data_IF_852130036829
#
_entry.id   IF_852130036829
#
_cell.length_a   1.000
_cell.length_b   1.000
_cell.length_c   1.000
_cell.angle_alpha   90.00
_cell.angle_beta   90.00
_cell.angle_gamma   90.00
#
_symmetry.space_group_name_H-M   'P 1'
#
loop_
_entity.id
_entity.type
_entity.pdbx_description
1 polymer ?
#
# COMPACT_ATOMS: atom_id res chain seq x y z
N UNK A 1 -1.76 -11.67 -9.93
CA UNK A 1 -1.18 -12.74 -9.91
C UNK A 1 -0.99 -13.88 -8.16
N UNK A 2 -1.64 -13.23 -7.38
CA UNK A 2 -1.86 -13.50 -6.21
C UNK A 2 -0.45 -12.90 -5.54
N UNK A 3 0.46 -12.36 -6.07
CA UNK A 3 1.59 -11.92 -5.22
C UNK A 3 1.43 -10.31 -4.84
N UNK A 4 2.64 -9.61 -3.73
CA UNK A 4 1.92 -8.55 -3.02
C UNK A 4 3.59 -8.27 -2.62
N UNK A 5 3.75 -6.78 -3.33
CA UNK A 5 5.21 -6.18 -2.89
C UNK A 5 5.18 -6.33 -1.54
N UNK A 6 6.21 -6.08 -0.81
CA UNK A 6 6.42 -5.83 0.41
C UNK A 6 7.65 -5.37 0.27
N UNK A 7 8.06 -4.12 1.33
CA UNK A 7 9.35 -3.88 2.04
C UNK A 7 9.42 -3.68 3.25
N UNK A 8 10.43 -4.62 4.22
CA UNK A 8 10.78 -4.78 5.40
C UNK A 8 11.74 -3.07 5.57
N UNK A 9 11.12 -2.47 7.19
CA UNK A 9 12.03 -1.06 7.31
C UNK A 9 12.94 -1.53 8.34
N UNK A 10 13.86 -0.40 7.94
CA UNK A 10 15.01 -0.93 9.01
C UNK A 10 15.20 0.22 10.03
N UNK A 11 13.85 0.67 10.17
CA UNK A 11 14.09 1.54 11.95
C UNK A 11 13.08 0.50 12.67
N UNK A 12 12.64 -0.59 12.26
CA UNK A 12 11.76 -1.53 13.14
C UNK A 12 11.60 -3.38 12.76
N UNK A 13 12.01 -3.33 11.77
CA UNK A 13 12.24 -4.34 11.00
C UNK A 13 11.29 -5.52 10.30
N UNK A 14 10.35 -4.43 10.61
CA UNK A 14 8.68 -4.96 10.23
C UNK A 14 8.28 -4.94 8.50
N UNK A 15 7.53 -5.75 7.77
CA UNK A 15 7.61 -5.88 6.34
C UNK A 15 6.10 -5.17 6.58
N UNK A 16 6.27 -4.14 5.60
CA UNK A 16 4.90 -3.06 4.99
C UNK A 16 4.74 -3.12 3.76
N UNK A 17 3.57 -2.95 3.38
CA UNK A 17 3.38 -2.15 2.07
C UNK A 17 4.15 -1.05 1.34
N UNK A 18 4.36 -0.93 0.44
CA UNK A 18 4.72 0.52 -0.35
C UNK A 18 3.55 1.49 0.17
N UNK A 19 3.56 2.02 0.70
CA UNK A 19 3.65 3.47 1.13
C UNK A 19 4.17 4.91 1.01
N UNK A 20 3.55 6.03 0.83
CA UNK A 20 4.22 7.52 0.19
C UNK A 20 2.60 8.46 0.31
N UNK A 21 3.56 9.55 0.73
CA UNK A 21 2.62 11.22 0.79
C UNK A 21 2.43 11.50 -0.58
N UNK A 22 1.03 12.07 -0.63
CA UNK A 22 1.08 12.63 -1.74
C UNK A 22 1.42 14.34 -1.66
N UNK A 23 2.13 14.22 -2.70
CA UNK A 23 2.64 15.97 -2.60
C UNK A 23 1.89 16.99 -3.37
N UNK A 24 2.08 18.07 -3.29
CA UNK A 24 1.03 18.93 -3.51
C UNK A 24 0.65 19.13 -4.81
N UNK A 25 -0.11 18.90 -5.53
CA UNK A 25 -0.20 19.01 -7.52
C UNK A 25 -0.86 17.83 -7.39
N UNK A 26 0.35 16.55 -6.69
CA UNK A 26 0.57 15.49 -7.18
C UNK A 26 -1.12 14.50 -7.17
N UNK A 27 -0.95 13.92 -8.33
CA UNK A 27 -2.34 12.75 -8.13
C UNK A 27 -1.87 11.50 -7.08
N UNK A 28 -3.20 11.19 -6.41
CA UNK A 28 -2.42 10.22 -5.32
C UNK A 28 -2.18 8.77 -6.55
N UNK A 29 -2.34 8.37 -7.72
CA UNK A 29 -2.31 7.07 -8.14
C UNK A 29 -0.75 7.54 -8.89
N UNK A 30 -0.44 8.71 -8.75
CA UNK A 30 1.02 8.67 -9.43
C UNK A 30 2.00 8.76 -8.02
N UNK A 31 1.17 9.24 -7.06
CA UNK A 31 1.94 8.88 -5.94
C UNK A 31 2.66 7.63 -5.88
N UNK A 32 1.50 6.57 -5.67
CA UNK A 32 1.99 5.20 -5.58
C UNK A 32 2.97 4.79 -6.28
N UNK A 33 2.67 4.78 -7.88
CA UNK A 33 4.06 5.01 -8.91
C UNK A 33 5.26 5.45 -8.61
N UNK A 34 5.10 6.36 -8.43
CA UNK A 34 6.58 7.00 -7.78
C UNK A 34 7.17 6.77 -6.47
N UNK A 35 6.45 6.12 -5.91
CA UNK A 35 6.69 5.84 -4.39
C UNK A 35 7.21 4.08 -4.44
N UNK A 36 6.38 3.18 -5.06
CA UNK A 36 7.04 1.84 -5.82
C UNK A 36 8.40 2.48 -6.44
N UNK A 37 8.40 3.13 -6.96
CA UNK A 37 9.77 2.90 -8.23
C UNK A 37 11.18 3.41 -7.38
N UNK A 38 10.75 4.20 -6.15
CA UNK A 38 11.98 4.77 -5.61
C UNK A 38 12.53 3.99 -4.45
N UNK A 39 10.98 3.18 -4.19
CA UNK A 39 11.47 2.40 -2.30
C UNK A 39 11.60 1.01 -2.74
N UNK A 40 11.36 0.34 -4.04
CA UNK A 40 11.48 -1.31 -4.70
C UNK A 40 12.10 -1.29 -5.96
N UNK A 41 11.95 0.23 -6.85
CA UNK A 41 12.51 -0.18 -8.27
C UNK A 41 11.68 -0.90 -9.57
N UNK A 42 10.53 -1.11 -8.36
CA UNK A 42 9.27 -1.34 -9.36
C UNK A 42 8.50 -1.22 -10.09
N UNK A 43 8.18 -0.68 -11.63
CA UNK A 43 7.00 0.03 -11.98
C UNK A 43 5.91 -0.93 -12.26
N UNK A 44 4.42 0.48 -11.51
CA UNK A 44 3.57 -0.20 -11.69
C UNK A 44 2.96 1.06 -12.17
N UNK A 45 1.50 0.21 -12.54
CA UNK A 45 0.26 1.44 -12.90
C UNK A 45 -0.83 0.99 -11.62
N UNK A 46 -1.64 1.65 -11.12
CA UNK A 46 -2.68 1.18 -10.77
C UNK A 46 -4.01 1.45 -11.44
N UNK A 47 -4.61 0.06 -11.18
CA UNK A 47 -5.57 -0.25 -12.10
C UNK A 47 -7.34 0.04 -10.78
N UNK A 48 -7.20 -0.49 -9.53
CA UNK A 48 -8.11 -0.18 -8.91
C UNK A 48 -8.03 0.58 -7.51
N UNK A 49 -8.95 1.41 -7.27
CA UNK A 49 -8.90 1.66 -6.15
C UNK A 49 -9.72 0.68 -4.77
N UNK A 50 -9.09 0.16 -3.84
CA UNK A 50 -9.87 -0.85 -2.77
C UNK A 50 -10.35 -0.40 -2.05
N UNK A 51 -10.10 0.59 -0.83
CA UNK A 51 -10.49 1.40 -0.46
C UNK A 51 -9.93 3.03 -0.14
N UNK A 52 -10.96 3.72 0.59
CA UNK A 52 -10.45 4.97 1.21
C UNK A 52 -10.57 4.84 2.75
N UNK A 53 -10.06 5.37 3.60
CA UNK A 53 -10.43 5.60 4.91
C UNK A 53 -9.69 6.42 5.75
N UNK A 54 -10.02 7.20 6.39
CA UNK A 54 -9.32 8.40 7.34
C UNK A 54 -8.65 7.61 8.26
N UNK A 55 -6.91 7.74 8.79
CA UNK A 55 -6.61 7.74 9.78
C UNK A 55 -6.66 8.35 10.67
N UNK A 56 -6.90 8.25 12.26
CA UNK A 56 -7.53 8.96 13.13
C UNK A 56 -6.23 9.26 14.23
N UNK A 57 -5.57 9.28 13.96
CA UNK A 57 -3.72 9.12 14.67
C UNK A 57 -3.34 11.30 14.28
N UNK A 58 -3.21 11.55 15.06
CA UNK A 58 -2.46 12.84 14.72
C UNK A 58 -0.94 12.92 14.87
N UNK A 59 -0.27 12.76 13.40
CA UNK A 59 1.12 12.67 13.49
C UNK A 59 1.87 14.07 13.71
N UNK A 60 2.58 14.30 15.28
CA UNK A 60 3.24 15.59 15.17
C UNK A 60 4.16 15.17 14.49
N UNK A 61 5.24 16.32 13.74
CA UNK A 61 6.35 16.10 13.14
C UNK A 61 7.47 17.01 14.25
N UNK A 62 8.73 16.65 13.91
CA UNK A 62 9.69 17.19 14.58
C UNK A 62 9.63 19.07 15.02
N UNK A 63 9.31 19.35 13.41
CA UNK A 63 9.11 20.74 13.28
C UNK A 63 7.61 21.58 13.87
N UNK A 64 6.91 20.86 14.70
CA UNK A 64 5.67 20.80 15.08
C UNK A 64 4.32 20.81 13.83
N UNK A 65 4.57 20.65 13.62
CA UNK A 65 3.47 20.52 12.38
C UNK A 65 2.67 19.38 12.24
N UNK A 66 1.51 19.08 12.27
CA UNK A 66 0.56 18.06 13.06
C UNK A 66 -0.18 17.88 11.37
N UNK A 67 -0.47 16.40 11.23
CA UNK A 67 -1.17 15.89 10.30
C UNK A 67 -1.99 14.56 10.41
N UNK A 68 -3.18 14.86 9.57
CA UNK A 68 -4.14 13.39 9.55
C UNK A 68 -4.13 12.96 8.32
N UNK A 69 -3.86 11.43 7.63
CA UNK A 69 -3.59 11.07 6.46
C UNK A 69 -4.85 10.52 5.95
N UNK A 70 -5.54 10.85 4.98
CA UNK A 70 -6.34 9.85 4.30
C UNK A 70 -5.39 8.71 3.52
N UNK A 71 -6.14 7.50 3.79
CA UNK A 71 -5.40 6.17 3.42
C UNK A 71 -6.41 6.08 2.01
N UNK A 72 -5.52 6.10 0.92
CA UNK A 72 -5.82 5.75 -0.20
C UNK A 72 -5.35 4.48 -0.27
N UNK A 73 -5.99 3.17 -0.71
CA UNK A 73 -5.53 1.61 -0.77
C UNK A 73 -5.98 1.24 -2.45
N UNK A 74 -4.55 1.39 -2.91
CA UNK A 74 -4.77 0.43 -4.72
C UNK A 74 -4.36 -0.45 -4.80
N UNK A 75 -4.72 -0.82 -5.17
CA UNK A 75 -4.40 -2.00 -6.38
C UNK A 75 -3.37 -1.66 -7.39
N UNK A 76 -2.47 -2.30 -7.50
CA UNK A 76 -1.12 -2.01 -8.58
C UNK A 76 -1.03 -3.15 -9.72
N UNK A 77 -0.27 -3.12 -10.95
CA UNK A 77 -0.12 -4.21 -11.62
C UNK A 77 1.12 -4.06 -12.01
N UNK A 78 2.64 -4.58 -12.62
CA UNK A 78 3.48 -4.26 -13.09
C UNK A 78 3.53 -3.32 -14.44
N UNK A 79 4.32 -2.74 -14.58
CA UNK A 79 4.11 -1.49 -16.29
C UNK A 79 4.01 -2.61 -17.07
N UNK A 80 3.01 -2.93 -18.38
CA UNK A 80 3.86 -3.54 -19.57
C UNK A 80 5.12 -3.01 -20.06
N UNK A 81 6.06 -3.64 -19.88
CA UNK A 81 7.34 -3.40 -20.20
C UNK A 81 8.18 -2.66 -18.93
N UNK A 82 7.20 -2.50 -18.52
CA UNK A 82 8.39 -2.09 -17.35
C UNK A 82 9.20 -3.34 -16.48
N UNK A 83 10.27 -2.60 -15.33
CA UNK A 83 10.61 -3.83 -14.41
C UNK A 83 9.98 -4.16 -13.25
N UNK A 84 10.06 -5.40 -13.21
CA UNK A 84 9.48 -6.24 -12.04
C UNK A 84 10.37 -6.85 -11.29
N UNK A 85 11.39 -6.85 -10.98
CA UNK A 85 12.40 -7.03 -10.75
C UNK A 85 12.70 -6.14 -9.33
N UNK A 86 12.09 -6.05 -7.62
CA UNK A 86 12.74 -5.34 -6.84
C UNK A 86 14.01 -5.22 -6.63
N UNK A 87 14.37 -4.00 -5.96
CA UNK A 87 15.46 -3.85 -5.38
C UNK A 87 15.34 -2.96 -4.29
N UNK A 88 15.63 -2.80 -3.30
CA UNK A 88 16.14 -1.72 -2.17
C UNK A 88 16.33 -0.58 -2.85
N UNK A 89 16.15 1.16 -2.35
CA UNK A 89 15.82 1.65 -3.51
C UNK A 89 16.45 3.09 -2.44
N UNK A 90 16.39 2.33 -1.45
CA UNK A 90 16.95 3.94 -0.29
C UNK A 90 17.22 3.23 1.09
N UNK A 91 18.00 4.08 1.99
CA UNK A 91 17.99 3.57 3.25
C UNK A 91 17.19 3.03 4.38
N UNK A 92 15.24 3.46 3.90
CA UNK A 92 14.45 3.39 4.61
C UNK A 92 13.73 1.87 4.68
N UNK A 93 14.52 1.06 3.91
CA UNK A 93 13.94 -0.66 3.70
C UNK A 93 15.30 -1.45 3.43
N UNK A 94 15.53 -2.70 4.41
CA UNK A 94 16.67 -3.43 4.74
C UNK A 94 16.02 -4.65 3.21
N UNK A 95 15.33 -4.95 2.95
CA UNK A 95 14.88 -5.59 1.98
C UNK A 95 13.63 -5.29 0.92
N UNK A 96 13.38 -6.06 -0.29
CA UNK A 96 11.92 -6.09 -1.00
C UNK A 96 11.55 -6.98 -1.54
N UNK A 97 10.49 -7.50 -1.54
CA UNK A 97 10.32 -9.01 -2.36
C UNK A 97 8.74 -8.87 -2.78
N UNK A 98 8.45 -9.74 -3.66
CA UNK A 98 7.16 -10.69 -3.59
C UNK A 98 6.85 -11.61 -2.76
N UNK A 99 5.64 -11.38 -2.25
CA UNK A 99 5.20 -12.62 -1.64
C UNK A 99 3.61 -12.71 -1.54
N UNK A 100 3.61 -13.83 -1.33
CA UNK A 100 1.72 -14.58 -1.72
C UNK A 100 1.16 -14.32 -0.81
N UNK A 101 -0.36 -13.52 -1.48
CA UNK A 101 -1.02 -13.46 0.06
C UNK A 101 -1.31 -14.05 1.36
N UNK A 102 -1.11 -15.50 1.48
CA UNK A 102 -1.11 -16.36 2.06
C UNK A 102 -0.22 -17.36 2.58
N UNK A 103 0.71 -16.18 2.18
CA UNK A 103 2.26 -17.06 2.86
C UNK A 103 3.43 -15.58 2.81
N UNK A 104 2.36 -14.65 3.94
CA UNK A 104 3.07 -13.45 4.33
C UNK A 104 4.15 -13.54 5.08
N UNK A 105 5.19 -12.68 5.31
CA UNK A 105 6.77 -12.55 5.87
C UNK A 105 6.20 -11.94 7.07
N UNK A 106 6.86 -12.66 8.01
CA UNK A 106 7.28 -11.98 9.79
C UNK A 106 8.15 -11.39 9.81
N UNK A 107 7.88 -10.21 10.81
CA UNK A 107 6.93 -9.47 11.34
C UNK A 107 6.48 -8.31 10.70
N UNK A 108 5.11 -8.80 10.52
CA UNK A 108 4.31 -7.92 9.18
C UNK A 108 3.53 -6.72 10.23
N UNK A 109 3.85 -5.43 9.58
CA UNK A 109 3.04 -4.22 10.47
C UNK A 109 1.37 -4.06 10.85
N UNK A 110 0.76 -3.64 11.34
CA UNK A 110 -0.58 -4.27 11.63
C UNK A 110 -0.98 -3.45 10.77
N UNK A 111 -0.89 -2.04 10.51
CA UNK A 111 -1.40 -1.14 9.54
C UNK A 111 -1.33 -2.24 7.77
N UNK A 112 -0.44 -2.77 7.80
CA UNK A 112 -0.24 -3.63 6.35
C UNK A 112 -1.01 -4.77 6.35
N UNK A 113 -1.27 -5.14 7.73
CA UNK A 113 -2.02 -6.92 7.89
C UNK A 113 -3.82 -5.95 7.69
N UNK A 114 -3.91 -5.33 8.09
CA UNK A 114 -5.38 -4.98 7.86
C UNK A 114 -5.38 -3.92 6.67
N UNK A 115 -4.35 -3.70 5.87
CA UNK A 115 -4.41 -3.16 4.45
C UNK A 115 -5.01 -4.28 3.87
N UNK A 116 -4.52 -5.25 3.71
CA UNK A 116 -4.18 -6.64 3.14
C UNK A 116 -5.20 -7.62 3.39
N UNK A 117 -6.29 -7.46 4.39
CA UNK A 117 -7.25 -8.03 4.56
C UNK A 117 -8.11 -6.91 3.38
N UNK A 118 -8.16 -6.00 3.61
CA UNK A 118 -9.16 -5.43 2.75
C UNK A 118 -9.13 -5.57 1.05
N UNK A 119 -8.07 -5.61 0.62
CA UNK A 119 -6.93 -6.21 -0.18
C UNK A 119 -8.09 -7.63 -0.57
N UNK A 120 -8.16 -8.66 0.19
CA UNK A 120 -8.31 -9.54 -0.22
C UNK A 120 -9.69 -10.23 -0.28
N UNK A 121 -11.08 -9.17 0.61
CA UNK A 121 -11.75 -8.78 0.54
C UNK A 121 -12.09 -8.47 -0.95
N UNK A 122 -11.27 -7.53 -1.36
CA UNK A 122 -12.06 -6.77 -3.20
C UNK A 122 -11.28 -7.63 -3.53
N UNK A 123 -10.55 -8.57 -3.79
CA UNK A 123 -10.01 -9.92 -4.91
C UNK A 123 -11.27 -10.73 -4.59
N UNK A 124 -11.91 -11.37 -4.12
CA UNK A 124 -13.12 -12.08 -3.70
C UNK A 124 -14.28 -11.44 -4.29
N UNK A 125 -14.58 -10.19 -4.20
CA UNK A 125 -15.79 -9.53 -4.79
C UNK A 125 -14.94 -9.46 -6.05
N UNK A 126 -14.49 -9.26 -6.70
CA UNK A 126 -14.13 -8.89 -8.41
C UNK A 126 -14.09 -10.37 -8.37
N UNK A 127 -13.66 -11.77 -7.74
CA UNK A 127 -13.63 -13.33 -8.24
C UNK A 127 -15.31 -12.60 -8.98
N UNK A 128 -16.10 -12.81 -8.14
CA UNK A 128 -17.98 -12.68 -8.39
C UNK A 128 -18.63 -11.78 -9.24
N UNK A 129 -17.79 -10.61 -9.54
CA UNK A 129 -18.08 -9.84 -10.12
C UNK A 129 -18.78 -8.53 -9.51
N UNK A 130 -18.52 -8.82 -8.36
CA UNK A 130 -18.64 -7.44 -7.70
C UNK A 130 -18.25 -6.36 -6.79
N UNK A 131 -16.96 -6.11 -7.41
CA UNK A 131 -15.91 -5.23 -6.85
C UNK A 131 -16.25 -3.82 -6.78
N UNK A 132 -16.08 -3.19 -5.86
CA UNK A 132 -16.15 -2.05 -5.55
C UNK A 132 -15.46 -1.47 -5.03
N UNK A 133 -15.08 0.04 -4.31
CA UNK A 133 -14.32 0.69 -3.73
C UNK A 133 -14.61 0.26 -2.29
N UNK A 134 -14.13 0.08 -1.12
CA UNK A 134 -14.60 -0.29 0.23
C UNK A 134 -14.14 1.59 0.91
N UNK A 135 -15.82 1.72 1.43
CA UNK A 135 -15.84 3.26 1.84
C UNK A 135 -15.43 3.08 3.99
N UNK A 136 -14.87 3.34 4.77
CA UNK A 136 -14.99 3.28 5.76
C UNK A 136 -16.03 4.45 6.75
N UNK A 137 -16.82 3.84 7.59
CA UNK A 137 -17.69 4.50 8.18
C UNK A 137 -17.70 4.47 10.02
N UNK A 138 -17.20 5.65 10.23
CA UNK A 138 -17.26 5.88 11.91
C UNK A 138 -15.66 4.95 11.87
N UNK A 139 -14.91 4.60 11.00
CA UNK A 139 -13.21 4.59 11.67
C UNK A 139 -13.35 3.09 11.22
N UNK A 140 -14.43 2.39 10.54
CA UNK A 140 -14.65 0.76 10.39
C UNK A 140 -14.81 0.76 8.92
N UNK A 141 -14.34 -0.21 7.66
CA UNK A 141 -14.47 -0.72 6.58
C UNK A 141 -15.89 -1.82 6.45
N UNK A 142 -17.28 -0.49 6.03
CA UNK A 142 -18.34 -1.49 5.87
C UNK A 142 -18.26 -2.75 4.89
N UNK A 143 -19.05 -4.10 5.26
CA UNK A 143 -19.33 -5.47 4.62
C UNK A 143 -20.20 -5.15 4.14
N UNK A 144 -20.06 -5.40 2.53
CA UNK A 144 -21.07 -5.04 1.15
C UNK A 144 -21.19 -6.70 1.04
#
# INVERSE_FOLDING_TARGET
DGLVLLEQRTDNGKWTLVTGINEPGEEPADTVAREAKEETGVDVIVTDLVSVKSDRRMITYANGDQAQYMDHLFLCEVAPGGNGEPVVGDDESMRVGWFALDDLPEPLSDSTRERIAYVQRYLRHRAEGSARAQFAFDGVIEHL
#
